data_IF_819522265100
#
_entry.id   IF_819522265100
#
_cell.length_a   1.000
_cell.length_b   1.000
_cell.length_c   1.000
_cell.angle_alpha   90.00
_cell.angle_beta   90.00
_cell.angle_gamma   90.00
#
_symmetry.space_group_name_H-M   'P 1'
#
loop_
_entity.id
_entity.type
_entity.pdbx_description
1 polymer ?
#
# COMPACT_ATOMS: atom_id res chain seq x y z
N UNK A 1 -35.05 -14.85 -14.07
CA UNK A 1 -36.03 -13.23 -15.21
C UNK A 1 -36.08 -12.50 -14.26
N UNK A 2 -35.22 -11.60 -13.86
CA UNK A 2 -34.76 -10.70 -13.36
C UNK A 2 -34.47 -9.25 -13.56
N UNK A 3 -34.42 -9.23 -15.13
CA UNK A 3 -33.72 -8.10 -15.90
C UNK A 3 -34.69 -6.90 -15.69
N UNK A 4 -35.90 -7.13 -15.27
CA UNK A 4 -36.97 -5.92 -15.75
C UNK A 4 -37.27 -4.77 -14.39
N UNK A 5 -36.81 -5.54 -13.24
CA UNK A 5 -37.04 -4.45 -12.04
C UNK A 5 -36.05 -3.36 -11.38
N UNK A 6 -35.16 -4.13 -11.98
CA UNK A 6 -33.96 -2.27 -11.42
C UNK A 6 -34.40 -1.35 -12.55
N UNK A 7 -34.42 -1.87 -13.59
CA UNK A 7 -34.66 -0.34 -15.05
C UNK A 7 -35.48 1.14 -15.07
N UNK A 8 -37.04 0.10 -13.97
CA UNK A 8 -38.09 1.27 -13.95
C UNK A 8 -37.65 2.01 -12.75
N UNK A 9 -37.29 1.98 -11.74
CA UNK A 9 -36.66 2.15 -10.37
C UNK A 9 -35.73 3.56 -10.59
N UNK A 10 -34.87 3.26 -11.31
CA UNK A 10 -33.62 4.54 -11.43
C UNK A 10 -34.68 6.10 -12.02
N UNK A 11 -35.52 5.29 -13.07
CA UNK A 11 -35.68 6.64 -13.86
C UNK A 11 -36.36 7.59 -13.01
N UNK A 12 -36.98 7.38 -12.08
CA UNK A 12 -37.75 8.31 -11.34
C UNK A 12 -37.45 8.41 -9.89
N UNK A 13 -36.32 7.81 -9.22
CA UNK A 13 -35.74 8.48 -8.39
C UNK A 13 -34.51 9.10 -8.24
N UNK A 14 -33.93 9.26 -9.49
CA UNK A 14 -32.19 10.12 -9.57
C UNK A 14 -32.76 12.01 -9.15
N UNK A 15 -33.86 12.08 -9.18
CA UNK A 15 -33.98 13.66 -9.24
C UNK A 15 -33.75 14.29 -8.01
N UNK A 16 -33.29 13.87 -6.89
CA UNK A 16 -33.26 14.34 -5.56
C UNK A 16 -32.15 13.30 -4.48
N UNK A 17 -31.35 12.20 -5.11
CA UNK A 17 -30.50 11.88 -5.15
C UNK A 17 -29.24 12.08 -4.16
N UNK A 18 -28.70 12.01 -3.41
CA UNK A 18 -27.80 12.86 -3.16
C UNK A 18 -26.33 11.37 -2.84
N UNK A 19 -26.76 10.46 -2.82
CA UNK A 19 -26.14 9.23 -2.59
C UNK A 19 -26.66 7.98 -2.91
N UNK A 20 -25.55 7.59 -3.75
CA UNK A 20 -26.21 6.14 -4.53
C UNK A 20 -25.11 5.18 -4.26
N UNK A 21 -25.69 3.72 -3.90
CA UNK A 21 -25.34 2.90 -3.89
C UNK A 21 -25.58 2.16 -4.59
N UNK A 22 -25.33 0.94 -5.62
CA UNK A 22 -25.40 -0.05 -6.38
C UNK A 22 -24.62 -0.81 -6.46
N UNK A 23 -25.36 -1.97 -6.22
CA UNK A 23 -24.26 -3.36 -6.17
C UNK A 23 -24.82 -4.45 -7.01
N UNK A 24 -24.43 -5.05 -7.95
CA UNK A 24 -24.99 -5.86 -8.80
C UNK A 24 -24.14 -7.57 -8.48
N UNK A 25 -24.58 -8.58 -8.88
CA UNK A 25 -24.30 -10.02 -8.65
C UNK A 25 -23.36 -9.98 -10.53
N UNK A 26 -21.61 -10.47 -10.11
CA UNK A 26 -20.44 -10.07 -10.71
C UNK A 26 -20.55 -10.70 -12.18
N UNK A 27 -21.82 -11.38 -12.68
CA UNK A 27 -22.00 -12.20 -14.07
C UNK A 27 -22.64 -11.69 -14.66
N UNK A 28 -23.81 -10.27 -14.28
CA UNK A 28 -24.30 -10.14 -15.04
C UNK A 28 -24.06 -8.58 -15.61
N UNK A 29 -23.78 -8.41 -16.72
CA UNK A 29 -23.70 -6.85 -17.37
C UNK A 29 -24.83 -5.77 -16.56
N UNK A 30 -24.74 -5.41 -15.95
CA UNK A 30 -25.61 -4.32 -15.80
C UNK A 30 -25.45 -2.79 -16.42
N UNK A 31 -26.51 -1.75 -17.44
CA UNK A 31 -26.65 -0.63 -18.27
C UNK A 31 -27.07 0.23 -16.63
N UNK A 32 -26.30 1.70 -16.76
CA UNK A 32 -26.65 2.64 -15.99
C UNK A 32 -27.73 3.45 -16.97
N UNK A 33 -28.42 4.12 -16.02
CA UNK A 33 -28.93 5.29 -17.24
C UNK A 33 -28.50 6.72 -17.39
N UNK A 34 -28.61 6.91 -18.58
CA UNK A 34 -28.30 8.41 -18.78
C UNK A 34 -28.27 9.36 -17.90
N UNK A 35 -29.08 9.45 -17.21
CA UNK A 35 -29.57 10.51 -16.29
C UNK A 35 -28.65 10.37 -14.73
N UNK A 36 -28.19 9.26 -14.41
CA UNK A 36 -27.50 9.41 -13.65
C UNK A 36 -26.14 10.23 -13.66
N UNK A 37 -25.24 10.44 -14.87
CA UNK A 37 -23.99 11.00 -15.35
C UNK A 37 -24.42 12.49 -15.73
N UNK A 38 -25.81 13.36 -15.25
CA UNK A 38 -26.30 13.98 -15.34
C UNK A 38 -26.88 14.46 -14.31
N UNK A 39 -26.88 14.04 -12.99
CA UNK A 39 -27.27 14.27 -12.17
C UNK A 39 -27.03 15.63 -11.30
N UNK A 40 -27.60 16.57 -11.12
CA UNK A 40 -27.37 17.86 -10.02
C UNK A 40 -26.76 17.68 -8.48
N UNK A 41 -27.55 16.72 -8.15
CA UNK A 41 -27.85 16.25 -7.03
C UNK A 41 -27.05 15.63 -5.93
N UNK A 42 -26.47 14.55 -7.02
CA UNK A 42 -25.55 13.23 -6.39
C UNK A 42 -24.24 13.54 -6.03
N UNK A 43 -23.71 13.23 -4.66
CA UNK A 43 -22.91 13.89 -3.92
C UNK A 43 -21.82 12.20 -3.82
N UNK A 44 -22.77 11.66 -3.72
CA UNK A 44 -21.84 9.92 -3.88
C UNK A 44 -22.11 9.57 -4.65
N UNK A 45 -21.25 8.44 -5.19
CA UNK A 45 -21.80 7.60 -5.97
C UNK A 45 -20.66 6.11 -5.82
N UNK A 46 -21.51 5.01 -5.72
CA UNK A 46 -20.59 3.95 -5.44
C UNK A 46 -21.86 2.95 -6.58
N UNK A 47 -20.69 2.29 -6.82
CA UNK A 47 -21.12 0.93 -8.12
C UNK A 47 -20.11 -0.35 -8.18
N UNK A 48 -20.72 -1.28 -7.31
CA UNK A 48 -19.99 -2.85 -7.16
C UNK A 48 -20.72 -3.82 -7.74
N UNK A 49 -20.15 -4.01 -9.12
CA UNK A 49 -20.44 -5.11 -10.02
C UNK A 49 -20.85 -4.68 -11.26
N UNK A 50 -20.66 -5.62 -12.28
CA UNK A 50 -20.27 -5.44 -13.82
C UNK A 50 -21.33 -4.27 -14.24
N UNK A 51 -20.77 -3.38 -14.39
CA UNK A 51 -21.29 -2.02 -15.51
C UNK A 51 -20.89 -1.61 -16.30
N UNK A 52 -21.35 -1.36 -17.88
CA UNK A 52 -21.30 -0.81 -18.92
C UNK A 52 -21.20 0.76 -18.48
N UNK A 53 -19.86 1.06 -18.47
CA UNK A 53 -19.68 2.50 -18.32
C UNK A 53 -19.74 3.74 -19.58
N UNK A 54 -20.64 3.29 -20.38
CA UNK A 54 -20.91 4.04 -21.20
C UNK A 54 -22.09 5.06 -21.28
N UNK A 55 -21.45 6.29 -20.84
CA UNK A 55 -22.29 7.12 -20.97
C UNK A 55 -22.49 8.39 -21.47
N UNK A 56 -23.11 9.38 -21.57
CA UNK A 56 -23.27 10.66 -22.49
C UNK A 56 -21.97 11.51 -22.37
N UNK A 57 -21.78 11.85 -23.21
CA UNK A 57 -21.07 13.52 -23.69
C UNK A 57 -21.53 14.65 -23.85
N UNK A 58 -21.26 15.59 -22.78
CA UNK A 58 -20.63 15.91 -21.67
C UNK A 58 -21.15 14.91 -20.31
N UNK A 59 -20.78 14.45 -19.46
CA UNK A 59 -20.88 14.02 -18.23
C UNK A 59 -20.79 15.69 -17.53
N UNK A 60 -21.91 15.55 -16.47
CA UNK A 60 -22.00 16.53 -15.81
C UNK A 60 -22.47 16.28 -14.45
N UNK A 61 -21.68 16.29 -12.94
CA UNK A 61 -21.69 15.82 -11.70
C UNK A 61 -21.54 16.64 -10.73
N UNK A 62 -22.09 17.99 -10.89
CA UNK A 62 -21.23 19.21 -10.11
C UNK A 62 -21.03 18.90 -8.73
N UNK A 63 -21.85 18.15 -7.98
CA UNK A 63 -21.37 18.13 -6.30
C UNK A 63 -21.03 16.85 -6.10
N UNK A 64 -20.45 16.07 -7.45
CA UNK A 64 -19.95 14.90 -6.47
C UNK A 64 -18.87 14.67 -6.16
N UNK A 65 -18.50 13.98 -4.74
CA UNK A 65 -17.32 14.73 -4.16
C UNK A 65 -17.03 13.36 -3.81
N UNK A 66 -17.37 12.23 -3.56
CA UNK A 66 -17.08 10.89 -3.46
C UNK A 66 -17.30 9.86 -4.65
N UNK A 67 -16.78 9.00 -5.19
CA UNK A 67 -16.95 8.04 -6.65
C UNK A 67 -16.20 6.67 -6.24
N UNK A 68 -16.74 5.66 -6.05
CA UNK A 68 -16.13 4.35 -6.25
C UNK A 68 -16.74 3.70 -7.38
N UNK A 69 -15.75 2.96 -7.43
CA UNK A 69 -16.21 2.09 -9.13
C UNK A 69 -15.04 0.38 -8.76
N UNK A 70 -16.18 -0.33 -8.68
CA UNK A 70 -15.20 -1.75 -8.57
C UNK A 70 -16.20 -2.52 -9.11
N UNK A 71 -15.50 -3.48 -10.03
CA UNK A 71 -15.72 -3.92 -11.27
C UNK A 71 -16.23 -3.65 -12.71
N UNK A 72 -16.06 -1.98 -13.03
CA UNK A 72 -16.74 -1.40 -13.87
C UNK A 72 -15.66 -1.94 -15.12
N UNK A 73 -16.82 -2.02 -16.69
CA UNK A 73 -16.62 -1.79 -17.82
C UNK A 73 -16.80 -0.45 -18.59
N UNK A 74 -14.97 0.15 -18.65
CA UNK A 74 -14.71 1.50 -19.88
C UNK A 74 -14.81 0.90 -20.70
N UNK A 75 -14.98 1.51 -22.28
CA UNK A 75 -15.11 1.17 -23.12
C UNK A 75 -13.97 1.85 -24.06
N UNK A 76 -13.24 2.73 -23.51
CA UNK A 76 -11.85 2.99 -24.06
C UNK A 76 -10.71 3.78 -22.79
N UNK A 77 -9.60 3.42 -23.16
CA UNK A 77 -9.10 4.27 -22.28
C UNK A 77 -8.73 4.87 -21.41
N UNK A 78 -9.74 6.46 -22.36
CA UNK A 78 -9.98 8.01 -21.92
C UNK A 78 -11.33 8.05 -20.83
N UNK A 79 -11.77 6.89 -21.05
CA UNK A 79 -13.10 7.17 -20.26
C UNK A 79 -13.11 7.33 -18.62
N UNK A 80 -12.26 7.16 -17.65
CA UNK A 80 -12.09 7.40 -16.60
C UNK A 80 -11.75 9.05 -16.47
N UNK A 81 -10.88 9.19 -17.22
CA UNK A 81 -10.66 10.98 -17.30
C UNK A 81 -11.66 11.43 -17.95
N UNK A 82 -12.71 11.23 -18.63
CA UNK A 82 -13.68 11.97 -19.24
C UNK A 82 -14.57 11.93 -17.87
N UNK A 83 -14.74 10.53 -17.49
CA UNK A 83 -16.21 10.50 -16.15
C UNK A 83 -15.44 11.55 -14.89
N UNK A 84 -14.32 11.70 -14.75
CA UNK A 84 -13.23 12.72 -13.97
C UNK A 84 -13.43 14.25 -14.10
N UNK A 85 -13.31 14.34 -15.24
CA UNK A 85 -13.64 15.78 -15.62
C UNK A 85 -14.87 16.70 -15.78
N UNK A 86 -16.12 15.52 -15.82
CA UNK A 86 -17.34 15.95 -15.69
C UNK A 86 -17.79 16.28 -13.47
N UNK A 87 -16.48 15.78 -13.03
CA UNK A 87 -16.95 15.82 -11.62
C UNK A 87 -16.24 16.54 -10.68
N UNK A 88 -16.51 18.24 -10.79
CA UNK A 88 -14.95 19.32 -10.76
C UNK A 88 -14.97 19.37 -9.36
N UNK A 89 -15.83 18.77 -8.39
CA UNK A 89 -15.53 18.46 -7.00
C UNK A 89 -14.80 17.16 -6.17
N UNK A 90 -14.57 16.60 -6.83
CA UNK A 90 -14.30 15.00 -6.82
C UNK A 90 -12.80 15.14 -5.66
N UNK A 91 -13.10 14.82 -4.31
CA UNK A 91 -12.28 14.53 -3.73
C UNK A 91 -11.35 13.41 -2.91
N UNK A 92 -12.49 12.39 -3.19
CA UNK A 92 -12.38 10.59 -2.99
C UNK A 92 -12.24 10.11 -3.87
N UNK A 93 -11.47 9.26 -4.44
CA UNK A 93 -12.32 8.34 -5.81
C UNK A 93 -11.61 6.83 -4.99
N UNK A 94 -12.46 5.62 -5.40
CA UNK A 94 -12.01 4.17 -5.01
C UNK A 94 -12.12 4.07 -6.52
N UNK A 95 -11.14 2.97 -7.01
CA UNK A 95 -11.26 2.43 -8.39
C UNK A 95 -10.57 0.67 -8.10
N UNK A 96 -11.27 0.17 -8.24
CA UNK A 96 -11.07 -1.28 -8.23
C UNK A 96 -11.66 -2.91 -8.78
N UNK A 97 -11.27 -4.03 -8.52
CA UNK A 97 -11.69 -5.09 -8.88
C UNK A 97 -11.08 -5.56 -10.39
N UNK A 98 -11.73 -5.93 -11.45
CA UNK A 98 -11.84 -6.56 -12.61
C UNK A 98 -11.83 -5.60 -13.55
N UNK A 99 -10.42 -4.81 -13.87
CA UNK A 99 -10.39 -4.01 -15.12
C UNK A 99 -9.26 -4.91 -15.78
N UNK A 100 -9.48 -5.77 -16.31
CA UNK A 100 -8.61 -7.01 -17.26
C UNK A 100 -8.54 -6.20 -18.70
N UNK A 101 -9.35 -5.35 -19.28
CA UNK A 101 -8.74 -4.76 -20.54
C UNK A 101 -7.87 -2.97 -20.25
N UNK A 102 -7.90 -3.14 -19.17
CA UNK A 102 -7.48 -1.74 -18.70
C UNK A 102 -6.01 -1.56 -18.89
N UNK A 103 -5.05 -1.65 -19.51
CA UNK A 103 -3.98 -1.74 -19.38
C UNK A 103 -2.88 -0.35 -18.72
N UNK A 104 -3.47 0.92 -18.50
CA UNK A 104 -3.03 2.19 -18.74
C UNK A 104 -4.01 2.72 -17.49
N UNK A 105 -3.48 2.88 -16.64
CA UNK A 105 -4.52 4.27 -15.66
C UNK A 105 -3.60 5.01 -15.46
N UNK A 106 -4.01 6.37 -15.84
CA UNK A 106 -3.81 7.76 -15.94
C UNK A 106 -4.96 8.88 -15.49
N UNK A 107 -4.71 9.41 -14.49
CA UNK A 107 -5.38 10.09 -13.57
C UNK A 107 -4.52 11.47 -13.18
N UNK A 108 -5.16 12.95 -13.32
CA UNK A 108 -4.77 14.01 -13.06
C UNK A 108 -6.09 14.86 -12.18
N UNK A 109 -5.63 15.29 -11.47
CA UNK A 109 -6.38 16.04 -10.42
C UNK A 109 -6.18 16.71 -9.87
N UNK A 110 -6.03 18.24 -9.57
CA UNK A 110 -5.89 19.17 -8.38
C UNK A 110 -7.11 19.60 -7.32
N UNK A 111 -7.95 18.24 -6.99
CA UNK A 111 -8.92 18.55 -6.16
C UNK A 111 -8.69 16.99 -5.38
N UNK A 112 -8.77 15.94 -5.82
CA UNK A 112 -8.37 14.86 -5.55
C UNK A 112 -7.65 15.05 -4.06
N UNK A 113 -7.98 14.27 -3.10
CA UNK A 113 -7.20 14.50 -1.58
C UNK A 113 -6.69 12.92 -1.56
N UNK A 114 -7.93 12.22 -1.85
CA UNK A 114 -7.63 10.47 -1.38
C UNK A 114 -8.08 9.92 -2.78
N UNK A 115 -6.83 8.72 -2.86
CA UNK A 115 -7.01 7.64 -3.79
C UNK A 115 -6.92 6.60 -2.93
N UNK A 116 -7.82 5.47 -3.89
CA UNK A 116 -7.65 4.13 -3.67
C UNK A 116 -7.60 3.14 -4.90
N UNK A 117 -6.25 2.85 -5.33
CA UNK A 117 -6.50 1.63 -6.31
C UNK A 117 -6.37 -0.11 -5.75
N UNK A 118 -8.03 -0.35 -5.76
CA UNK A 118 -7.81 -1.80 -5.05
C UNK A 118 -8.35 -2.96 -5.83
N UNK A 119 -6.92 -3.72 -6.56
CA UNK A 119 -7.40 -4.45 -7.72
C UNK A 119 -7.00 -6.02 -7.07
N UNK A 120 -7.09 -6.04 -5.90
CA UNK A 120 -6.81 -7.76 -5.55
C UNK A 120 -7.67 -8.36 -5.89
N UNK A 121 -9.07 -8.45 -6.25
CA UNK A 121 -10.23 -9.44 -6.34
C UNK A 121 -9.87 -9.65 -7.64
N UNK A 122 -8.57 -9.04 -8.66
CA UNK A 122 -8.35 -9.79 -9.96
C UNK A 122 -7.35 -11.18 -9.99
N UNK A 123 -8.02 -11.68 -8.85
CA UNK A 123 -7.25 -13.37 -8.61
C UNK A 123 -8.04 -13.85 -10.20
N UNK A 124 -7.16 -13.92 -11.08
CA UNK A 124 -7.70 -14.69 -12.43
C UNK A 124 -6.76 -14.52 -13.71
N UNK A 125 -6.87 -13.20 -13.68
CA UNK A 125 -5.81 -12.02 -14.78
C UNK A 125 -4.52 -12.28 -14.56
N UNK A 126 -3.65 -12.88 -15.32
CA UNK A 126 -2.65 -12.98 -15.30
C UNK A 126 -1.53 -11.50 -16.09
N UNK A 127 -2.62 -10.33 -16.42
CA UNK A 127 -2.16 -9.52 -16.73
C UNK A 127 -1.37 -8.63 -15.76
N UNK A 128 0.21 -8.08 -16.26
CA UNK A 128 0.46 -6.55 -15.39
C UNK A 128 0.05 -5.56 -16.15
N UNK A 129 -0.47 -4.27 -15.32
CA UNK A 129 -0.30 -2.79 -15.74
C UNK A 129 0.58 -2.44 -16.62
N UNK A 130 0.34 -1.77 -17.99
CA UNK A 130 1.85 -1.22 -18.54
C UNK A 130 2.05 0.03 -17.82
N UNK A 131 0.96 1.08 -17.62
CA UNK A 131 1.81 1.78 -16.96
C UNK A 131 0.48 2.53 -15.66
N UNK A 132 1.11 3.53 -15.04
CA UNK A 132 0.23 4.01 -13.68
C UNK A 132 0.88 5.25 -13.91
N UNK A 133 0.14 6.22 -13.95
CA UNK A 133 0.48 7.61 -14.12
C UNK A 133 -0.46 9.08 -13.08
N UNK A 134 0.19 9.27 -12.39
CA UNK A 134 -0.66 10.09 -11.45
C UNK A 134 -0.30 11.59 -11.38
N UNK A 135 -0.83 12.32 -11.40
CA UNK A 135 -0.55 13.60 -11.36
C UNK A 135 -1.68 14.23 -10.66
N UNK A 136 -1.04 14.25 -9.22
CA UNK A 136 -2.29 14.52 -8.39
C UNK A 136 -1.49 15.69 -7.09
N UNK A 137 -1.49 16.82 -7.15
CA UNK A 137 -0.94 18.10 -6.22
C UNK A 137 -1.02 18.37 -5.25
N UNK A 138 -2.70 18.03 -4.97
CA UNK A 138 -3.31 17.98 -3.86
C UNK A 138 -3.62 16.93 -2.91
N UNK A 139 -2.99 15.82 -3.07
CA UNK A 139 -3.27 14.12 -3.10
C UNK A 139 -2.86 14.10 -0.96
N UNK A 140 -3.43 13.74 -0.23
CA UNK A 140 -3.35 13.75 0.84
C UNK A 140 -3.18 11.91 1.03
N UNK A 141 -4.29 10.97 0.77
CA UNK A 141 -3.84 9.50 1.35
C UNK A 141 -4.06 9.09 -0.27
N UNK A 142 -2.74 7.80 -0.32
CA UNK A 142 -2.88 7.11 -1.45
C UNK A 142 -2.87 5.55 -0.90
N UNK A 143 -3.85 4.84 -1.49
CA UNK A 143 -3.88 3.17 -1.20
C UNK A 143 -3.23 2.43 -2.69
N UNK A 144 -2.33 1.95 -2.86
CA UNK A 144 -2.16 1.32 -4.07
C UNK A 144 -2.43 -0.74 -3.41
N UNK A 145 -3.12 -0.91 -4.18
CA UNK A 145 -3.17 -2.57 -3.75
C UNK A 145 -3.36 -3.29 -5.31
N UNK A 146 -2.54 -4.20 -5.63
CA UNK A 146 -2.61 -4.49 -6.95
C UNK A 146 -1.13 -5.38 -7.50
N UNK A 147 -1.23 -6.01 -8.44
CA UNK A 147 -0.11 -6.20 -9.39
C UNK A 147 1.02 -5.77 -9.05
N UNK A 148 2.59 -5.68 -9.65
CA UNK A 148 3.30 -4.38 -9.76
C UNK A 148 2.75 -3.98 -11.47
N UNK A 149 2.86 -2.64 -11.49
CA UNK A 149 2.52 -2.30 -13.27
C UNK A 149 4.04 -1.99 -13.62
N UNK A 150 4.26 -2.19 -15.03
CA UNK A 150 5.51 -2.50 -15.25
C UNK A 150 6.42 -0.95 -15.84
N UNK A 151 5.47 0.32 -15.29
CA UNK A 151 6.15 1.47 -15.01
C UNK A 151 5.11 2.67 -14.15
N UNK A 152 5.83 3.01 -13.52
CA UNK A 152 5.25 4.51 -12.81
C UNK A 152 5.43 5.39 -13.05
N UNK A 153 4.44 6.50 -13.00
CA UNK A 153 4.97 8.22 -13.24
C UNK A 153 4.01 8.94 -12.71
N UNK A 154 4.01 9.07 -11.23
CA UNK A 154 3.65 9.46 -10.07
C UNK A 154 4.09 10.79 -10.03
N UNK A 155 3.58 11.72 -10.58
CA UNK A 155 3.66 13.29 -10.71
C UNK A 155 2.83 14.14 -9.39
N UNK A 156 3.80 15.41 -8.83
CA UNK A 156 3.35 16.05 -7.98
C UNK A 156 2.72 15.28 -6.58
N UNK A 157 3.02 14.43 -6.10
CA UNK A 157 2.80 13.66 -4.50
C UNK A 157 2.98 14.61 -3.76
N UNK A 158 3.35 15.57 -3.84
CA UNK A 158 4.05 16.56 -2.14
C UNK A 158 3.12 16.92 -1.31
N UNK A 159 2.07 16.97 -1.35
CA UNK A 159 1.07 16.73 -0.38
C UNK A 159 0.74 15.59 0.74
N UNK A 160 1.29 14.65 0.59
CA UNK A 160 0.99 13.29 0.24
C UNK A 160 1.49 12.81 1.90
N UNK A 161 0.11 12.41 2.88
CA UNK A 161 0.38 12.56 4.17
C UNK A 161 0.40 10.61 4.61
N UNK A 162 -0.05 10.20 3.92
CA UNK A 162 -0.13 8.48 4.12
C UNK A 162 0.52 8.04 2.63
N UNK A 163 1.13 6.88 2.54
CA UNK A 163 1.21 5.91 1.25
C UNK A 163 0.91 4.39 2.06
N UNK A 164 -0.48 3.85 1.13
CA UNK A 164 -0.31 2.11 1.44
C UNK A 164 -0.04 1.51 0.13
N UNK A 165 1.49 0.91 0.29
CA UNK A 165 1.71 0.02 -1.31
C UNK A 165 1.26 -1.46 -0.61
N UNK A 166 0.91 -2.22 -1.11
CA UNK A 166 0.11 -3.80 -0.99
C UNK A 166 0.41 -4.67 -2.36
N UNK A 167 1.70 -5.14 -2.54
CA UNK A 167 1.68 -5.77 -4.18
C UNK A 167 1.42 -7.41 -4.05
N UNK A 168 0.67 -7.77 -4.24
CA UNK A 168 0.02 -9.21 -4.62
C UNK A 168 1.27 -9.74 -5.37
N UNK A 169 0.73 -11.25 -4.37
CA UNK A 169 2.06 -12.60 -5.46
C UNK A 169 1.39 -12.55 -6.43
N UNK A 170 2.55 -12.42 -7.49
CA UNK A 170 2.02 -13.53 -8.89
C UNK A 170 2.81 -14.92 -8.20
N UNK A 171 1.31 -15.62 -8.49
CA UNK A 171 1.89 -17.11 -8.19
C UNK A 171 2.09 -18.11 -9.46
N UNK A 172 2.16 -17.51 -10.39
CA UNK A 172 2.51 -18.64 -11.68
C UNK A 172 3.73 -18.05 -12.10
N UNK A 173 4.08 -16.88 -12.09
CA UNK A 173 5.59 -16.53 -13.09
C UNK A 173 6.84 -16.87 -12.03
N UNK A 174 7.33 -18.15 -12.11
CA UNK A 174 8.79 -18.51 -11.62
C UNK A 174 9.90 -17.23 -11.99
N UNK A 175 9.65 -16.34 -12.75
CA UNK A 175 10.34 -15.89 -13.77
C UNK A 175 10.12 -14.51 -13.20
N UNK A 176 9.83 -13.58 -12.28
CA UNK A 176 9.40 -12.24 -12.35
C UNK A 176 10.64 -11.66 -10.57
N UNK A 177 11.82 -11.54 -11.15
CA UNK A 177 12.11 -9.97 -10.49
C UNK A 177 11.38 -8.96 -11.06
N UNK A 178 10.27 -8.99 -9.56
CA UNK A 178 9.43 -7.11 -9.82
C UNK A 178 10.82 -6.44 -10.74
N UNK A 179 10.92 -5.92 -11.30
CA UNK A 179 12.11 -5.01 -11.89
C UNK A 179 12.36 -4.32 -11.20
N UNK A 180 13.39 -4.57 -10.26
CA UNK A 180 13.42 -3.31 -9.21
C UNK A 180 13.32 -2.09 -9.59
N UNK A 181 13.68 -1.78 -10.44
CA UNK A 181 13.38 -0.33 -11.08
C UNK A 181 11.40 0.02 -10.97
N UNK A 182 10.06 -0.62 -11.33
CA UNK A 182 9.51 -0.60 -11.40
C UNK A 182 8.80 0.18 -10.04
N UNK A 183 9.71 -1.18 -8.86
CA UNK A 183 9.38 -0.76 -7.12
C UNK A 183 10.06 0.43 -6.91
N UNK A 184 11.36 0.79 -7.37
CA UNK A 184 11.62 1.51 -7.03
C UNK A 184 11.18 3.02 -7.72
N UNK A 185 10.27 3.26 -9.26
CA UNK A 185 9.60 4.00 -9.73
C UNK A 185 8.39 4.22 -8.48
N UNK A 186 7.75 3.41 -7.99
CA UNK A 186 6.69 3.36 -7.15
C UNK A 186 7.01 4.25 -5.99
N UNK A 187 8.28 3.47 -5.42
CA UNK A 187 8.53 4.38 -3.98
C UNK A 187 9.02 5.69 -4.14
N UNK A 188 9.74 6.19 -5.52
CA UNK A 188 10.18 7.23 -6.02
C UNK A 188 8.88 8.41 -5.68
N UNK A 189 7.48 7.73 -6.51
CA UNK A 189 6.48 8.66 -6.37
C UNK A 189 5.90 8.65 -5.00
N UNK A 190 6.61 8.34 -4.25
CA UNK A 190 5.15 8.17 -2.78
C UNK A 190 6.84 8.77 -1.75
N UNK A 191 7.67 9.09 -2.24
CA UNK A 191 8.66 9.19 -0.93
C UNK A 191 8.82 10.46 -0.17
N UNK A 192 7.34 11.13 -0.73
CA UNK A 192 7.42 13.04 0.03
C UNK A 192 6.39 12.19 1.20
N UNK A 193 6.07 11.21 1.05
CA UNK A 193 4.71 10.79 2.60
C UNK A 193 5.40 11.29 3.71
N UNK A 194 4.54 11.14 4.90
CA UNK A 194 5.07 11.44 6.42
C UNK A 194 5.02 9.79 6.99
N UNK A 195 3.96 9.01 6.23
CA UNK A 195 3.74 7.41 6.64
C UNK A 195 3.44 6.52 5.14
N UNK A 196 4.30 5.71 5.29
CA UNK A 196 4.20 4.68 4.54
C UNK A 196 4.30 3.26 5.13
N UNK A 197 2.98 2.75 4.79
CA UNK A 197 2.97 1.44 5.02
C UNK A 197 3.55 0.71 3.33
N UNK A 198 3.83 -0.24 3.64
CA UNK A 198 4.55 -1.17 2.62
C UNK A 198 4.31 -2.60 2.75
N UNK A 199 3.83 -3.60 1.56
CA UNK A 199 3.59 -5.06 2.46
C UNK A 199 3.83 -5.85 0.80
N UNK A 200 4.19 -7.04 0.84
CA UNK A 200 4.17 -8.35 0.22
C UNK A 200 5.03 -7.99 -0.61
N UNK A 201 4.95 -8.58 -2.27
CA UNK A 201 6.10 -8.57 -3.29
C UNK A 201 6.93 -7.26 -3.36
N UNK A 202 6.79 -6.13 -2.99
CA UNK A 202 7.21 -5.19 -3.26
C UNK A 202 8.36 -5.61 -2.58
N UNK A 203 8.60 -5.82 -1.47
CA UNK A 203 9.49 -5.69 -0.74
C UNK A 203 11.08 -7.04 -1.13
N UNK A 204 10.33 -8.21 -1.59
CA UNK A 204 10.83 -9.02 -2.50
C UNK A 204 11.86 -8.79 -3.44
N UNK A 205 11.32 -7.77 -4.27
CA UNK A 205 12.22 -7.04 -5.14
C UNK A 205 13.12 -6.42 -5.28
N UNK A 206 13.43 -5.91 -3.81
CA UNK A 206 13.78 -4.80 -3.09
C UNK A 206 15.22 -6.04 -2.20
N UNK A 207 14.92 -6.97 -2.34
CA UNK A 207 16.46 -8.31 -2.22
C UNK A 207 17.54 -8.29 -2.80
N UNK A 208 18.23 -7.37 -3.45
CA UNK A 208 19.28 -7.09 -4.39
C UNK A 208 20.18 -6.18 -3.59
N UNK A 209 21.84 -6.16 -3.80
CA UNK A 209 22.58 -4.84 -4.15
C UNK A 209 22.21 -4.17 -4.81
N UNK A 210 21.57 -4.05 -6.00
CA UNK A 210 21.80 -3.14 -7.17
C UNK A 210 20.90 -1.82 -7.23
N UNK A 211 20.47 -1.25 -6.24
CA UNK A 211 19.79 -0.07 -6.53
C UNK A 211 20.14 0.72 -5.41
N UNK A 212 19.15 1.69 -5.44
CA UNK A 212 19.45 2.83 -4.48
C UNK A 212 17.75 3.14 -4.29
N UNK A 213 17.10 3.60 -2.86
CA UNK A 213 15.84 3.99 -2.32
C UNK A 213 16.38 5.54 -2.80
N UNK A 214 14.68 5.89 -2.95
CA UNK A 214 14.51 7.66 -2.83
C UNK A 214 14.79 7.78 -1.70
N UNK A 215 15.55 9.31 -1.00
CA UNK A 215 14.90 10.04 0.14
C UNK A 215 14.59 10.22 0.41
N UNK A 216 13.88 9.88 1.56
CA UNK A 216 12.09 10.11 2.36
C UNK A 216 12.52 11.25 3.62
N UNK A 217 12.53 12.35 2.80
CA UNK A 217 12.81 13.39 4.09
C UNK A 217 11.80 13.94 4.99
N UNK A 218 10.85 13.87 4.59
CA UNK A 218 9.15 13.29 5.13
C UNK A 218 8.81 12.35 6.07
N UNK A 219 9.14 11.48 5.70
CA UNK A 219 9.01 10.33 6.26
C UNK A 219 8.88 10.45 7.81
N UNK A 220 8.09 10.57 8.48
CA UNK A 220 8.34 10.06 10.29
C UNK A 220 7.76 8.65 10.94
N UNK A 221 6.89 7.97 10.27
CA UNK A 221 6.25 6.53 10.20
C UNK A 221 6.77 5.62 9.20
N UNK A 222 7.17 4.64 9.54
CA UNK A 222 7.44 3.80 8.64
C UNK A 222 6.95 2.70 8.88
N UNK A 223 5.72 1.71 8.08
CA UNK A 223 5.31 0.14 8.79
C UNK A 223 5.41 -1.05 7.45
N UNK A 224 5.93 -1.93 7.88
CA UNK A 224 6.29 -3.50 7.00
C UNK A 224 5.09 -4.41 7.21
N UNK A 225 4.61 -4.51 6.93
CA UNK A 225 3.89 -5.71 6.23
C UNK A 225 4.42 -6.74 6.17
N UNK A 226 3.35 -7.88 5.94
CA UNK A 226 4.39 -9.58 5.57
C UNK A 226 4.72 -9.53 4.26
N UNK A 227 5.79 -10.24 4.32
CA UNK A 227 6.31 -10.83 3.11
C UNK A 227 6.97 -11.70 3.52
N UNK A 228 6.56 -13.04 2.97
CA UNK A 228 6.89 -14.81 2.75
C UNK A 228 8.66 -14.74 2.48
N UNK A 229 9.32 -14.48 1.62
CA UNK A 229 10.77 -14.68 1.58
C UNK A 229 11.74 -13.28 2.08
N UNK A 230 11.79 -12.68 2.54
CA UNK A 230 12.20 -11.21 2.48
C UNK A 230 13.38 -11.73 3.37
N UNK A 231 14.81 -10.97 3.09
CA UNK A 231 15.53 -11.33 3.90
C UNK A 231 15.39 -9.43 4.20
N UNK A 232 15.42 -9.39 5.79
CA UNK A 232 15.30 -7.91 5.93
C UNK A 232 16.83 -7.15 6.47
N UNK A 233 17.52 -8.09 6.23
CA UNK A 233 19.20 -7.69 6.41
C UNK A 233 19.29 -6.47 5.67
N UNK A 234 18.72 -6.62 4.28
CA UNK A 234 19.25 -5.93 3.11
C UNK A 234 18.30 -4.18 3.56
N UNK A 235 16.50 -4.58 3.35
CA UNK A 235 15.64 -3.98 2.79
C UNK A 235 15.45 -3.29 4.20
N UNK A 236 15.89 -3.54 5.29
CA UNK A 236 15.75 -2.54 6.68
C UNK A 236 16.77 -1.44 7.19
N UNK A 237 17.99 -2.12 6.15
CA UNK A 237 19.30 -1.58 6.27
C UNK A 237 19.04 0.03 5.78
N UNK A 238 18.80 -0.53 4.44
CA UNK A 238 18.54 0.28 3.70
C UNK A 238 17.35 1.67 3.54
N UNK A 239 16.18 1.46 4.09
CA UNK A 239 15.09 2.32 4.88
C UNK A 239 15.99 2.94 5.09
N UNK A 240 16.67 2.66 6.89
CA UNK A 240 16.75 3.11 7.48
C UNK A 240 18.02 4.26 7.28
N UNK A 241 18.92 3.80 6.34
CA UNK A 241 19.33 5.05 5.30
C UNK A 241 19.16 5.96 4.59
N UNK A 242 17.89 5.75 4.21
CA UNK A 242 17.26 6.78 3.06
C UNK A 242 16.06 7.52 3.92
N UNK A 243 15.58 7.12 5.21
CA UNK A 243 14.58 7.29 5.73
C UNK A 243 15.08 8.67 7.21
N UNK A 244 15.75 10.52 6.80
CA UNK A 244 16.95 10.50 8.37
C UNK A 244 16.08 10.86 9.26
N UNK A 245 14.43 11.28 9.14
CA UNK A 245 13.78 11.94 9.91
C UNK A 245 12.87 10.79 10.38
N UNK A 246 12.81 9.68 10.41
CA UNK A 246 12.06 8.24 10.93
C UNK A 246 11.97 8.47 12.20
N UNK A 247 10.86 8.53 12.97
CA UNK A 247 9.95 8.73 14.30
C UNK A 247 9.75 7.73 14.94
N UNK A 248 8.79 7.00 14.08
CA UNK A 248 8.23 5.47 14.52
C UNK A 248 8.38 4.07 13.50
N UNK A 249 9.20 3.33 13.65
CA UNK A 249 9.24 2.32 13.02
C UNK A 249 8.44 0.42 13.32
N UNK A 250 7.52 0.74 12.51
CA UNK A 250 6.46 -0.99 12.64
C UNK A 250 6.24 -2.02 11.58
N UNK A 251 6.39 -3.27 12.57
CA UNK A 251 6.30 -4.27 11.63
C UNK A 251 4.88 -4.86 11.93
N UNK A 252 4.20 -4.35 11.31
CA UNK A 252 2.83 -4.54 12.12
C UNK A 252 2.23 -5.91 11.34
N UNK A 253 2.62 -6.85 10.35
CA UNK A 253 2.21 -8.50 10.36
C UNK A 253 3.65 -8.64 10.98
N UNK A 254 4.30 -8.52 11.72
CA UNK A 254 5.43 -9.16 12.02
C UNK A 254 7.29 -9.30 11.03
N UNK A 255 7.77 -10.28 11.62
CA UNK A 255 9.07 -10.56 11.29
C UNK A 255 9.46 -11.79 10.17
N UNK A 256 8.31 -12.55 10.65
CA UNK A 256 7.96 -14.19 10.06
C UNK A 256 8.78 -14.42 9.58
N UNK A 257 10.36 -14.63 9.61
CA UNK A 257 11.17 -15.67 9.26
C UNK A 257 11.12 -17.24 9.74
N UNK A 258 10.40 -18.08 8.96
CA UNK A 258 10.22 -19.05 9.17
C UNK A 258 11.40 -20.04 8.31
N UNK A 259 12.26 -20.14 9.55
CA UNK A 259 13.74 -21.02 8.51
C UNK A 259 12.85 -21.93 6.88
N UNK A 260 13.77 -21.48 6.42
CA UNK A 260 12.91 -21.95 5.09
C UNK A 260 14.62 -23.07 4.91
N UNK A 261 14.49 -24.16 4.46
CA UNK A 261 15.96 -25.14 3.49
C UNK A 261 16.84 -24.29 3.09
N UNK A 262 16.40 -23.12 2.57
CA UNK A 262 17.61 -22.24 1.98
C UNK A 262 18.19 -21.28 2.56
N UNK A 263 18.27 -21.16 4.03
CA UNK A 263 18.48 -20.10 5.12
C UNK A 263 20.32 -20.60 5.88
N UNK A 264 20.67 -22.06 4.54
CA UNK A 264 22.17 -22.41 4.85
C UNK A 264 23.03 -21.49 4.71
N UNK A 265 22.60 -20.21 3.89
CA UNK A 265 23.05 -19.24 3.13
C UNK A 265 23.37 -17.69 4.12
N UNK A 266 22.72 -17.79 4.87
CA UNK A 266 22.27 -16.89 5.37
C UNK A 266 23.49 -15.86 5.98
N UNK A 267 24.30 -15.24 5.89
CA UNK A 267 25.17 -14.82 6.69
C UNK A 267 25.20 -14.28 8.29
N UNK A 268 25.00 -15.11 9.37
CA UNK A 268 24.90 -15.23 10.44
C UNK A 268 25.64 -14.14 11.10
N UNK A 269 26.27 -13.39 11.12
CA UNK A 269 27.21 -12.35 11.15
C UNK A 269 26.82 -10.65 10.62
N UNK A 270 25.94 -10.92 10.11
CA UNK A 270 25.55 -9.61 9.30
C UNK A 270 25.38 -8.30 10.03
N UNK A 271 24.40 -8.69 10.75
CA UNK A 271 24.19 -8.07 11.93
C UNK A 271 24.78 -6.78 13.20
N UNK A 272 25.90 -8.29 13.62
CA UNK A 272 26.98 -8.07 14.06
C UNK A 272 28.45 -7.17 13.80
N UNK A 273 28.18 -6.33 12.03
CA UNK A 273 28.87 -6.11 11.13
C UNK A 273 28.94 -4.55 10.61
N UNK A 274 27.59 -4.70 11.21
CA UNK A 274 26.87 -3.25 10.80
C UNK A 274 27.51 -1.89 11.91
N UNK A 275 28.36 -1.65 11.87
CA UNK A 275 29.26 -0.35 12.61
C UNK A 275 28.54 0.81 12.39
N UNK A 276 28.24 1.18 11.17
CA UNK A 276 27.88 2.24 11.43
C UNK A 276 25.93 2.49 11.53
N UNK A 277 25.92 3.43 12.08
CA UNK A 277 24.10 3.40 13.01
C UNK A 277 24.22 4.40 11.70
N UNK A 278 22.73 3.65 11.35
CA UNK A 278 21.78 4.75 10.81
C UNK A 278 21.35 6.54 11.72
N UNK A 279 21.29 7.38 11.05
CA UNK A 279 21.54 8.69 11.67
C UNK A 279 20.08 8.65 12.31
N UNK A 280 18.92 7.94 11.65
CA UNK A 280 17.30 8.08 12.13
C UNK A 280 17.24 7.59 13.81
N UNK A 281 18.01 6.35 13.72
CA UNK A 281 18.36 5.74 15.01
C UNK A 281 19.00 6.27 15.65
N UNK A 282 20.33 7.39 15.32
CA UNK A 282 21.07 7.78 16.13
C UNK A 282 20.38 9.25 16.90
N UNK A 283 19.09 9.95 15.76
CA UNK A 283 18.85 11.00 16.45
C UNK A 283 17.19 11.11 16.60
N UNK A 284 16.02 10.17 15.58
CA UNK A 284 15.00 10.62 15.28
C UNK A 284 13.89 9.36 16.47
N UNK A 285 14.44 7.77 15.77
CA UNK A 285 13.64 6.61 16.34
C UNK A 285 13.06 6.38 17.61
N UNK A 286 11.88 6.77 18.13
CA UNK A 286 11.58 6.78 19.26
C UNK A 286 10.80 5.91 19.87
N UNK A 287 10.12 5.26 18.80
CA UNK A 287 9.37 3.74 19.19
C UNK A 287 9.17 2.64 18.01
N UNK A 288 9.61 1.78 18.50
CA UNK A 288 9.58 0.00 17.82
C UNK A 288 8.41 -0.81 17.91
N UNK A 289 7.53 -1.02 16.99
CA UNK A 289 6.91 -1.88 17.34
C UNK A 289 6.91 -3.07 15.99
N UNK A 290 7.14 -4.49 17.12
CA UNK A 290 6.62 -5.79 16.25
C UNK A 290 5.96 -6.65 16.81
N UNK A 291 4.63 -6.43 15.86
CA UNK A 291 3.97 -7.28 15.98
C UNK A 291 3.79 -8.97 15.89
N UNK A 292 3.22 -9.62 16.54
CA UNK A 292 3.30 -11.25 16.48
C UNK A 292 4.66 -11.76 16.24
N UNK A 293 5.50 -11.11 17.29
CA UNK A 293 7.18 -11.99 17.60
C UNK A 293 6.81 -12.94 18.05
N UNK A 294 7.68 -13.60 17.51
CA UNK A 294 7.63 -15.21 17.80
C UNK A 294 8.94 -15.48 19.03
N UNK A 295 9.64 -14.39 18.75
CA UNK A 295 11.01 -14.72 19.46
C UNK A 295 12.10 -15.59 18.50
N UNK A 296 11.93 -16.01 17.33
CA UNK A 296 13.08 -16.49 16.81
C UNK A 296 13.93 -16.06 16.28
N UNK A 297 15.04 -16.71 16.32
CA UNK A 297 16.59 -16.24 15.83
C UNK A 297 16.68 -15.21 15.62
N UNK A 298 16.27 -15.03 13.91
CA UNK A 298 16.51 -13.27 13.25
C UNK A 298 15.57 -12.34 13.64
N UNK A 299 14.41 -12.78 14.60
CA UNK A 299 13.81 -11.32 14.68
C UNK A 299 14.45 -10.98 15.92
N UNK A 300 14.77 -11.81 17.09
CA UNK A 300 15.64 -11.64 18.25
C UNK A 300 17.15 -10.68 17.42
N UNK A 301 17.89 -11.31 16.68
CA UNK A 301 19.19 -10.54 16.36
C UNK A 301 18.23 -8.78 15.53
N UNK A 302 17.83 -8.68 15.00
CA UNK A 302 16.99 -7.74 14.42
C UNK A 302 16.88 -6.61 15.69
N UNK A 303 15.81 -7.25 16.30
CA UNK A 303 15.97 -6.21 17.61
C UNK A 303 16.79 -6.29 18.44
N UNK A 304 17.79 -6.57 18.85
CA UNK A 304 18.94 -6.55 19.17
C UNK A 304 19.45 -5.77 18.48
N UNK A 305 19.52 -5.39 16.92
CA UNK A 305 20.45 -4.83 16.24
C UNK A 305 19.93 -2.83 16.48
N UNK A 306 18.54 -2.81 16.77
CA UNK A 306 17.86 -1.71 16.38
C UNK A 306 17.99 -1.39 18.38
N UNK A 307 17.77 -2.27 19.21
CA UNK A 307 18.04 -1.63 20.11
C UNK A 307 19.48 -1.06 20.93
N UNK A 308 20.50 -1.93 19.61
CA UNK A 308 22.03 -1.36 20.14
C UNK A 308 22.56 0.17 19.46
N UNK A 309 21.66 0.81 18.04
CA UNK A 309 21.27 1.01 17.35
C UNK A 309 20.54 2.62 18.02
N UNK A 310 19.79 2.48 18.43
CA UNK A 310 18.41 3.19 18.28
C UNK A 310 18.94 4.11 20.27
N UNK A 311 19.44 5.10 19.98
CA UNK A 311 20.29 6.03 20.91
C UNK A 311 18.94 6.77 21.62
N UNK A 312 18.28 7.38 20.66
CA UNK A 312 17.08 8.09 21.62
C UNK A 312 15.60 7.12 21.36
N UNK A 313 15.72 6.00 21.25
CA UNK A 313 14.37 4.91 21.20
C UNK A 313 13.95 4.96 22.95
N UNK A 314 12.71 5.67 22.93
CA UNK A 314 12.01 5.67 24.41
C UNK A 314 11.36 4.02 24.49
N UNK A 315 10.49 3.45 23.45
CA UNK A 315 9.90 2.04 23.40
C UNK A 315 10.51 1.11 22.19
N UNK A 316 10.69 -0.27 22.58
CA UNK A 316 10.52 -1.17 21.45
C UNK A 316 9.13 -2.06 22.23
N UNK A 317 8.65 -2.28 21.33
CA UNK A 317 7.01 -2.85 21.60
C UNK A 317 7.31 -3.83 21.26
N UNK A 318 6.67 -5.60 21.46
CA UNK A 318 6.60 -6.66 21.14
C UNK A 318 5.53 -7.37 21.75
N UNK A 319 4.55 -7.20 20.49
CA UNK A 319 3.29 -8.43 20.89
C UNK A 319 3.85 -9.38 20.40
N UNK A 320 4.03 -10.73 21.63
CA UNK A 320 4.58 -11.54 21.59
C UNK A 320 3.66 -12.69 21.83
N UNK A 321 3.92 -13.73 20.40
CA UNK A 321 3.11 -15.06 20.90
C UNK A 321 3.95 -16.16 20.37
N UNK A 322 4.87 -16.55 21.49
CA UNK A 322 5.92 -17.65 22.07
C UNK A 322 5.29 -18.62 21.88
N UNK A 323 5.50 -19.65 21.41
CA UNK A 323 5.16 -21.47 21.13
C UNK A 323 6.16 -22.32 21.50
N UNK A 324 7.45 -21.67 21.77
CA UNK A 324 8.63 -23.08 22.14
C UNK A 324 9.56 -22.12 23.38
N UNK A 325 9.99 -23.24 23.88
CA UNK A 325 10.48 -22.73 25.56
C UNK A 325 11.83 -22.50 24.80
N UNK A 326 12.56 -22.59 23.54
CA UNK A 326 13.94 -22.17 23.03
C UNK A 326 13.57 -20.96 22.89
N UNK A 327 12.19 -20.43 22.40
CA UNK A 327 12.13 -18.98 21.49
C UNK A 327 12.02 -17.97 23.10
N UNK A 328 11.31 -18.71 23.92
CA UNK A 328 11.32 -18.37 25.03
C UNK A 328 12.70 -17.60 25.95
N UNK A 329 13.70 -18.51 25.80
CA UNK A 329 14.94 -18.68 25.83
C UNK A 329 15.69 -17.23 25.02
N UNK A 330 15.64 -17.11 23.82
CA UNK A 330 15.69 -16.03 23.25
C UNK A 330 15.23 -14.67 23.30
N UNK A 331 14.10 -14.63 23.85
CA UNK A 331 13.38 -13.49 23.86
C UNK A 331 13.70 -12.88 25.77
N UNK A 332 14.28 -14.16 26.46
CA UNK A 332 14.54 -13.62 27.72
C UNK A 332 16.73 -13.17 27.77
N UNK A 333 17.42 -13.45 26.51
CA UNK A 333 17.86 -13.12 26.28
C UNK A 333 18.08 -11.46 25.89
N UNK A 334 17.24 -11.38 24.96
CA UNK A 334 16.91 -10.00 24.36
C UNK A 334 16.57 -8.75 25.46
N UNK A 335 15.32 -9.33 26.30
CA UNK A 335 15.53 -8.25 27.35
C UNK A 335 16.81 -7.83 28.42
N UNK A 336 17.43 -8.81 28.57
CA UNK A 336 18.44 -8.40 28.98
C UNK A 336 20.12 -8.02 28.04
N UNK A 337 19.06 -7.31 27.04
CA UNK A 337 20.95 -6.83 25.34
C UNK A 337 21.00 -5.65 26.19
N UNK A 338 21.82 -5.36 26.31
CA UNK A 338 22.77 -3.99 25.93
C UNK A 338 21.95 -3.12 25.11
N UNK A 339 21.67 -2.07 25.22
CA UNK A 339 20.50 -0.90 24.94
C UNK A 339 21.59 0.12 24.99
N UNK A 340 21.50 1.09 23.44
CA UNK A 340 21.66 2.05 23.80
C UNK A 340 21.31 3.48 24.11
N UNK A 341 20.07 3.44 24.07
CA UNK A 341 19.25 4.28 24.74
C UNK A 341 18.84 3.74 26.16
N UNK A 342 19.22 4.29 27.66
CA UNK A 342 18.97 4.31 28.56
C UNK A 342 17.42 4.41 29.07
N UNK A 343 16.86 5.20 28.42
CA UNK A 343 15.69 4.92 29.04
C UNK A 343 14.83 4.55 28.09
N UNK A 344 15.09 3.38 27.61
CA UNK A 344 14.46 3.00 26.30
C UNK A 344 14.44 1.55 27.22
N UNK A 345 12.60 1.37 27.29
CA UNK A 345 12.10 0.45 27.54
C UNK A 345 11.57 -0.80 26.85
N UNK A 346 11.67 -1.89 27.18
CA UNK A 346 10.97 -3.15 26.30
C UNK A 346 9.42 -3.12 26.89
N UNK A 347 8.72 -3.14 26.42
CA UNK A 347 7.12 -3.43 26.35
C UNK A 347 6.91 -4.45 25.98
N UNK A 348 6.06 -5.71 26.91
CA UNK A 348 5.49 -6.69 25.94
C UNK A 348 4.07 -6.71 25.97
N UNK A 349 3.19 -6.88 24.97
CA UNK A 349 1.89 -7.06 24.68
C UNK A 349 1.41 -8.37 24.84
N UNK A 350 -0.07 -8.81 25.38
CA UNK A 350 -0.70 -9.92 25.26
C UNK A 350 -1.31 -9.75 24.38
#
# INVERSE_FOLDING_TARGET
MIYFRIFLYFNTLLHDVAVLDVSTHEYSLGMLPSSLYTSRTLVELKLYGRFDMKFPEPVQLPYLKSMQLFNVEFSDPYSLNRLMAGCPLLEDLVVGGYWEDVEDISISSARLTSLTMDFSDSFGSLHHRSSVVLDLPNLVHFKYFDRLARSYSLMNLNSLEEARIEVLLDMDNPVWSASCSAVLGLLYGVSNAKHLFICGKCLEGLDTDEYTLPTFCNLRRLEFGWSKYLIWRHVLCQFLDSAPMLEDLNFSEGLFHRKSDSDEYSDKNFWARQRKTPDCLSSHVKTIMIDSFHGFGEEVKIARYLLRHGKVLEKLILDYDIQSSEDERELKKLLKAKRASKECIIELLF
#
